data_IF_512656650250
#
_entry.id   IF_512656650250
#
_cell.length_a   1.000
_cell.length_b   1.000
_cell.length_c   1.000
_cell.angle_alpha   90.00
_cell.angle_beta   90.00
_cell.angle_gamma   90.00
#
_symmetry.space_group_name_H-M   'P 1'
#
loop_
_entity.id
_entity.type
_entity.pdbx_description
1 polymer ?
#
# COMPACT_ATOMS: atom_id res chain seq x y z
N UNK A 1 -7.10 52.07 -40.80
CA UNK A 1 -7.63 52.26 -39.60
C UNK A 1 -6.94 50.64 -39.21
N UNK A 2 -6.23 50.05 -38.72
CA UNK A 2 -6.13 48.46 -38.81
C UNK A 2 -5.37 48.91 -37.37
N UNK A 3 -5.77 48.61 -36.16
CA UNK A 3 -4.50 48.93 -35.00
C UNK A 3 -4.79 47.60 -34.50
N UNK A 4 -3.69 46.75 -35.02
CA UNK A 4 -3.31 45.16 -34.77
C UNK A 4 -2.96 45.10 -32.82
N UNK A 5 -3.32 44.92 -31.71
CA UNK A 5 -3.17 44.76 -30.44
C UNK A 5 -2.21 44.03 -30.49
N UNK A 6 -0.87 44.26 -30.66
CA UNK A 6 0.27 43.40 -29.79
C UNK A 6 -0.16 43.31 -28.32
N UNK A 7 0.13 42.17 -27.43
CA UNK A 7 -0.16 41.39 -26.31
C UNK A 7 0.99 41.52 -25.94
N UNK A 8 1.27 42.42 -24.73
CA UNK A 8 2.79 42.81 -23.98
C UNK A 8 3.07 41.09 -23.21
N UNK A 9 4.48 40.86 -23.61
CA UNK A 9 5.34 39.69 -23.08
C UNK A 9 5.74 40.05 -21.23
N UNK A 10 6.04 41.71 -21.32
CA UNK A 10 6.26 42.08 -19.94
C UNK A 10 5.76 41.72 -18.75
N UNK A 11 6.43 41.13 -17.93
CA UNK A 11 6.46 41.14 -16.05
C UNK A 11 5.96 39.92 -15.52
N UNK A 12 6.25 38.34 -16.27
CA UNK A 12 6.53 37.63 -15.99
C UNK A 12 7.39 36.78 -14.34
N UNK A 13 7.10 36.73 -13.53
CA UNK A 13 8.79 36.28 -12.64
C UNK A 13 9.73 35.57 -13.56
N UNK A 14 11.13 35.31 -12.73
CA UNK A 14 11.93 34.24 -14.03
C UNK A 14 11.41 32.91 -13.55
N UNK A 15 10.98 32.08 -14.34
CA UNK A 15 10.10 30.93 -13.95
C UNK A 15 9.47 30.43 -14.02
N UNK A 16 8.43 31.46 -14.02
CA UNK A 16 6.99 30.98 -13.61
C UNK A 16 6.06 31.12 -15.10
N UNK A 17 5.11 30.13 -15.41
CA UNK A 17 4.43 30.23 -16.03
C UNK A 17 2.45 30.53 -16.22
N UNK A 18 2.10 30.33 -16.88
CA UNK A 18 0.42 30.69 -17.12
C UNK A 18 -0.05 29.19 -17.51
N UNK A 19 -0.92 28.88 -16.51
CA UNK A 19 -1.74 27.57 -17.06
C UNK A 19 -2.50 27.84 -18.28
N UNK A 20 -1.83 26.72 -19.28
CA UNK A 20 -2.99 26.90 -20.59
C UNK A 20 -4.65 26.70 -20.36
N UNK A 21 -5.08 26.20 -19.60
CA UNK A 21 -6.72 26.36 -19.42
C UNK A 21 -7.30 26.93 -18.54
N UNK A 22 -6.59 27.30 -17.25
CA UNK A 22 -7.19 28.37 -16.32
C UNK A 22 -6.50 29.27 -15.36
N UNK A 23 -6.25 30.34 -17.02
CA UNK A 23 -5.29 31.48 -17.05
C UNK A 23 -6.43 31.87 -17.89
N UNK A 24 -7.89 32.88 -17.40
CA UNK A 24 -8.46 33.52 -17.51
C UNK A 24 -8.31 35.15 -17.93
N UNK A 25 -8.77 35.66 -19.35
CA UNK A 25 -8.99 36.89 -19.45
C UNK A 25 -9.74 37.96 -18.10
N UNK A 26 -10.92 37.19 -17.88
CA UNK A 26 -11.75 37.73 -17.27
C UNK A 26 -11.87 37.05 -15.87
N UNK A 27 -10.65 36.63 -15.45
CA UNK A 27 -10.44 36.43 -13.89
C UNK A 27 -10.04 37.52 -12.73
N UNK A 28 -10.21 37.72 -11.66
CA UNK A 28 -10.05 38.63 -10.73
C UNK A 28 -8.92 38.12 -9.75
N UNK A 29 -8.58 36.69 -9.33
CA UNK A 29 -7.63 36.35 -9.01
C UNK A 29 -6.03 35.69 -9.58
N UNK A 30 -5.01 36.07 -9.36
CA UNK A 30 -4.12 35.10 -9.79
C UNK A 30 -3.56 34.71 -8.56
N UNK A 31 -3.47 33.17 -8.67
CA UNK A 31 -2.85 32.48 -7.81
C UNK A 31 -1.62 31.91 -8.21
N UNK A 32 -0.35 31.17 -7.55
CA UNK A 32 0.82 30.66 -7.84
C UNK A 32 0.78 29.24 -6.98
N UNK A 33 0.86 27.98 -8.06
CA UNK A 33 1.37 27.07 -7.26
C UNK A 33 2.13 26.18 -8.00
N UNK A 34 3.36 26.07 -7.20
CA UNK A 34 4.63 25.85 -7.94
C UNK A 34 5.40 27.09 -8.49
N UNK A 35 5.48 26.81 -10.12
CA UNK A 35 6.22 27.67 -11.17
C UNK A 35 4.79 27.85 -11.97
N UNK A 36 3.55 27.40 -11.77
CA UNK A 36 2.61 28.13 -12.39
C UNK A 36 1.12 28.98 -11.76
N UNK A 37 0.76 30.17 -12.72
CA UNK A 37 0.14 31.28 -12.61
C UNK A 37 -1.18 30.91 -12.95
N UNK A 38 -2.74 30.75 -11.83
CA UNK A 38 -3.89 30.74 -12.37
C UNK A 38 -4.29 31.91 -12.40
N UNK A 39 -5.20 32.38 -13.16
CA UNK A 39 -5.65 33.36 -13.29
C UNK A 39 -7.80 32.79 -13.17
N UNK A 40 -8.51 33.14 -12.36
CA UNK A 40 -9.53 32.66 -11.87
C UNK A 40 -10.81 33.23 -11.10
N UNK A 41 -11.79 32.63 -10.75
CA UNK A 41 -12.55 33.98 -9.97
C UNK A 41 -12.11 33.63 -8.68
N UNK A 42 -12.44 34.63 -8.09
CA UNK A 42 -12.24 34.80 -5.96
C UNK A 42 -13.34 34.32 -5.42
N UNK A 43 -14.78 34.57 -6.02
CA UNK A 43 -16.12 33.98 -5.56
C UNK A 43 -16.16 32.38 -5.67
N UNK A 44 -15.50 31.72 -6.68
CA UNK A 44 -15.56 30.06 -6.70
C UNK A 44 -15.11 29.68 -5.97
N UNK A 45 -13.77 30.41 -5.15
CA UNK A 45 -12.39 29.68 -4.57
C UNK A 45 -13.09 29.95 -3.19
N UNK A 46 -13.47 31.15 -2.66
CA UNK A 46 -14.13 31.36 -1.01
C UNK A 46 -15.57 30.79 -0.66
N UNK A 47 -16.44 30.62 -1.90
CA UNK A 47 -17.65 29.79 -1.53
C UNK A 47 -16.91 28.29 -1.45
N UNK A 48 -16.18 27.55 -2.07
CA UNK A 48 -15.71 26.16 -1.75
C UNK A 48 -14.71 25.95 -0.55
N UNK A 49 -14.23 26.57 -0.54
CA UNK A 49 -13.01 26.58 1.13
C UNK A 49 -13.29 27.67 1.78
N UNK A 50 -13.53 27.00 2.99
CA UNK A 50 -13.08 28.44 4.35
C UNK A 50 -11.70 28.92 4.25
N UNK A 51 -10.85 28.01 4.08
CA UNK A 51 -8.99 27.74 4.22
C UNK A 51 -8.84 29.40 3.32
N UNK A 52 -9.13 28.83 2.11
CA UNK A 52 -9.32 29.91 0.80
C UNK A 52 -9.86 31.18 1.17
N UNK A 53 -10.88 31.47 1.41
CA UNK A 53 -11.82 32.73 2.09
C UNK A 53 -10.96 33.54 3.20
N UNK A 54 -10.28 32.76 4.24
CA UNK A 54 -9.83 33.35 5.24
C UNK A 54 -8.12 33.66 4.77
N UNK A 55 -8.00 32.59 3.71
CA UNK A 55 -6.14 33.23 3.48
C UNK A 55 -6.62 34.50 2.36
N UNK A 56 -7.49 34.59 1.29
CA UNK A 56 -7.89 35.75 0.47
C UNK A 56 -8.42 36.60 1.06
N UNK A 57 -8.85 36.90 2.55
CA UNK A 57 -9.45 38.13 3.23
C UNK A 57 -8.20 38.96 4.10
N UNK A 58 -6.95 38.31 4.09
CA UNK A 58 -5.85 38.94 4.97
C UNK A 58 -5.54 40.04 4.38
N UNK A 59 -5.21 41.11 5.75
CA UNK A 59 -4.93 42.86 5.05
C UNK A 59 -3.27 42.31 4.26
N UNK A 60 -3.71 43.36 3.13
CA UNK A 60 -2.37 43.84 1.99
C UNK A 60 -1.56 44.63 3.29
N UNK A 61 -0.05 44.37 2.94
CA UNK A 61 0.59 45.31 4.01
C UNK A 61 0.84 46.85 3.25
N UNK A 62 0.82 47.38 4.16
CA UNK A 62 0.69 49.00 4.21
C UNK A 62 2.27 49.10 3.16
N UNK A 63 1.97 50.28 2.09
CA UNK A 63 2.66 50.89 1.31
C UNK A 63 3.59 49.64 0.22
N UNK A 64 2.91 48.30 -0.32
CA UNK A 64 2.75 47.50 -1.07
C UNK A 64 2.74 48.36 -2.68
N UNK A 65 3.34 48.76 -3.65
CA UNK A 65 2.60 49.45 -5.28
C UNK A 65 1.83 48.72 -5.59
N UNK A 66 1.43 47.22 -5.36
CA UNK A 66 0.54 46.20 -6.13
C UNK A 66 -0.19 45.59 -5.17
N UNK A 67 -1.44 45.01 -4.97
CA UNK A 67 -1.84 43.93 -4.21
C UNK A 67 -1.39 42.69 -4.17
N UNK A 68 -1.45 41.91 -3.39
CA UNK A 68 -1.50 40.40 -3.88
C UNK A 68 -2.69 40.04 -4.50
N UNK A 69 -2.86 39.24 -5.94
CA UNK A 69 -3.32 38.64 -6.62
C UNK A 69 -3.51 39.40 -7.56
N UNK A 70 -3.37 40.90 -7.79
CA UNK A 70 -3.44 41.20 -8.68
C UNK A 70 -3.34 41.51 -10.06
N UNK A 71 -1.64 41.04 -9.84
CA UNK A 71 -0.88 41.41 -11.03
C UNK A 71 -0.20 39.47 -11.09
N UNK A 72 0.37 39.26 -12.64
CA UNK A 72 1.70 38.08 -12.45
C UNK A 72 3.06 38.09 -11.56
N UNK A 73 3.19 39.74 -11.53
CA UNK A 73 4.72 40.23 -10.04
C UNK A 73 4.09 39.62 -9.26
N UNK A 74 2.71 40.23 -8.87
CA UNK A 74 2.39 39.84 -7.63
C UNK A 74 1.45 38.47 -7.31
N UNK A 75 1.43 37.65 -7.53
CA UNK A 75 0.39 36.62 -7.53
C UNK A 75 0.27 36.15 -6.07
N UNK A 76 -0.91 35.59 -5.60
CA UNK A 76 -1.21 34.83 -4.72
C UNK A 76 -0.36 33.58 -4.09
N UNK A 77 0.07 33.56 -3.37
CA UNK A 77 1.31 32.21 -3.56
C UNK A 77 0.65 31.31 -2.40
N UNK A 78 0.28 29.95 -3.01
CA UNK A 78 -0.10 28.72 -2.67
C UNK A 78 1.37 27.88 -2.07
N UNK A 79 1.63 28.30 -0.84
CA UNK A 79 2.61 27.55 -0.35
C UNK A 79 2.26 26.15 -0.10
N UNK A 80 3.24 25.31 -0.31
CA UNK A 80 3.41 23.73 -0.84
C UNK A 80 2.30 23.18 -1.80
N UNK A 81 1.35 23.30 -2.62
CA UNK A 81 0.61 23.28 -3.56
C UNK A 81 1.50 23.00 -4.84
N UNK A 82 1.00 21.61 -5.03
CA UNK A 82 2.08 21.32 -6.73
C UNK A 82 0.48 21.95 -7.75
N UNK A 83 1.18 22.52 -9.33
CA UNK A 83 0.74 22.79 -10.21
C UNK A 83 -0.55 21.71 -10.31
N UNK A 84 -0.14 20.20 -10.19
CA UNK A 84 -0.99 19.29 -10.52
C UNK A 84 -2.14 19.29 -9.89
N UNK A 85 -1.96 19.37 -8.41
CA UNK A 85 -3.08 19.34 -7.20
C UNK A 85 -4.10 20.42 -7.49
N UNK A 86 -3.57 21.70 -7.44
CA UNK A 86 -4.42 23.19 -8.17
C UNK A 86 -5.33 23.04 -9.40
N UNK A 87 -4.39 22.50 -10.50
CA UNK A 87 -4.93 21.93 -11.65
C UNK A 87 -6.82 20.90 -11.31
N UNK A 88 -6.38 19.88 -10.60
CA UNK A 88 -7.39 19.38 -10.33
C UNK A 88 -8.57 19.56 -9.45
N UNK A 89 -8.02 19.95 -8.70
CA UNK A 89 -9.18 21.22 -7.99
C UNK A 89 -10.20 22.59 -8.89
N UNK A 90 -9.74 23.20 -9.84
CA UNK A 90 -9.85 23.91 -10.71
C UNK A 90 -11.19 22.79 -11.63
N UNK A 91 -9.92 21.44 -11.92
CA UNK A 91 -11.13 20.55 -13.06
C UNK A 91 -12.17 20.44 -11.93
N UNK A 92 -12.49 20.28 -10.77
CA UNK A 92 -13.67 20.06 -9.83
C UNK A 92 -14.23 21.14 -10.45
N UNK A 93 -13.95 22.30 -9.50
CA UNK A 93 -15.03 23.32 -9.51
C UNK A 93 -15.34 24.17 -10.68
N UNK A 94 -14.98 23.93 -11.87
CA UNK A 94 -15.09 24.54 -13.30
C UNK A 94 -15.77 23.52 -14.03
N UNK A 95 -15.58 22.26 -14.17
CA UNK A 95 -16.26 21.39 -15.38
C UNK A 95 -17.67 21.40 -14.78
N UNK A 96 -18.67 21.02 -15.73
CA UNK A 96 -19.77 20.57 -16.14
C UNK A 96 -20.47 18.91 -15.35
N UNK A 97 -21.22 18.57 -15.06
CA UNK A 97 -21.73 17.11 -14.96
C UNK A 97 -21.57 16.58 -15.88
N UNK A 98 -21.80 16.91 -16.89
CA UNK A 98 -21.68 16.32 -18.59
C UNK A 98 -19.84 16.12 -18.87
N UNK A 99 -19.02 16.98 -18.29
CA UNK A 99 -17.87 16.82 -18.60
C UNK A 99 -16.94 16.18 -17.48
N UNK A 100 -17.08 16.16 -16.52
CA UNK A 100 -16.88 14.92 -15.26
C UNK A 100 -17.14 13.49 -15.96
N UNK A 101 -18.56 13.46 -16.20
CA UNK A 101 -19.02 12.15 -16.10
C UNK A 101 -17.97 11.39 -17.99
N UNK A 102 -18.04 12.44 -18.59
CA UNK A 102 -17.50 11.84 -19.91
C UNK A 102 -15.97 11.40 -19.73
N UNK A 103 -15.09 12.35 -18.63
CA UNK A 103 -13.80 12.38 -18.23
C UNK A 103 -13.66 10.87 -17.54
N UNK A 104 -14.60 10.62 -16.12
CA UNK A 104 -14.76 9.25 -15.53
C UNK A 104 -14.95 8.05 -16.84
N UNK A 105 -15.23 8.34 -17.94
CA UNK A 105 -15.73 6.74 -19.04
C UNK A 105 -14.60 7.05 -19.69
N UNK A 106 -14.21 7.98 -20.06
CA UNK A 106 -13.40 8.09 -21.32
C UNK A 106 -11.34 7.92 -20.92
N UNK A 107 -11.17 8.59 -19.78
CA UNK A 107 -9.57 8.75 -19.16
C UNK A 107 -9.60 7.06 -18.84
N UNK A 108 -8.09 7.76 -19.53
CA UNK A 108 -7.32 6.25 -18.40
C UNK A 108 -7.25 6.53 -16.91
N UNK A 109 -7.30 4.99 -16.99
CA UNK A 109 -8.00 4.37 -15.45
C UNK A 109 -6.66 4.69 -14.00
N UNK A 110 -5.53 4.69 -14.49
CA UNK A 110 -4.45 4.99 -13.53
C UNK A 110 -4.32 6.64 -13.49
N UNK A 111 -4.26 7.41 -14.68
CA UNK A 111 -4.37 9.20 -14.51
C UNK A 111 -5.62 9.32 -14.57
N UNK A 112 -6.97 8.67 -14.08
CA UNK A 112 -8.05 9.41 -13.23
C UNK A 112 -7.42 9.12 -12.65
N UNK A 113 -7.13 7.68 -11.41
CA UNK A 113 -6.74 7.78 -10.45
C UNK A 113 -5.70 8.80 -9.29
N UNK A 114 -5.07 8.93 -10.18
CA UNK A 114 -4.00 9.99 -9.58
C UNK A 114 -4.67 11.77 -9.93
N UNK A 115 -5.05 11.72 -10.78
CA UNK A 115 -6.26 13.11 -10.39
C UNK A 115 -6.83 13.36 -9.44
N UNK A 116 -7.67 11.97 -9.21
CA UNK A 116 -8.59 12.20 -7.79
C UNK A 116 -7.79 12.28 -6.62
N UNK A 117 -6.80 11.17 -6.81
CA UNK A 117 -6.02 11.61 -5.49
C UNK A 117 -5.04 12.93 -5.03
N UNK A 118 -5.18 13.35 -6.20
CA UNK A 118 -4.31 14.72 -6.46
C UNK A 118 -5.30 15.79 -5.59
N UNK A 119 -6.88 15.37 -6.29
CA UNK A 119 -8.19 16.26 -5.40
C UNK A 119 -8.37 15.74 -4.25
N UNK A 120 -8.26 14.71 -3.92
CA UNK A 120 -8.47 14.38 -2.14
C UNK A 120 -7.29 15.11 -1.49
N UNK A 121 -5.95 15.40 -2.21
CA UNK A 121 -4.94 15.89 -1.10
C UNK A 121 -5.10 17.38 -1.09
N UNK A 122 -5.93 17.64 -2.23
CA UNK A 122 -5.61 19.66 -1.96
C UNK A 122 -7.09 19.89 -1.04
N UNK A 123 -8.20 19.35 -1.47
CA UNK A 123 -9.33 19.22 -0.47
C UNK A 123 -9.22 18.83 1.02
N UNK A 124 -7.98 18.32 1.30
CA UNK A 124 -7.74 17.92 2.74
C UNK A 124 -7.43 19.33 2.95
N UNK A 125 -6.58 19.65 2.45
CA UNK A 125 -5.85 21.02 2.89
C UNK A 125 -6.94 21.99 3.12
N UNK A 126 -7.80 22.34 2.17
CA UNK A 126 -8.76 23.44 1.92
C UNK A 126 -9.66 23.12 2.98
N UNK A 127 -9.93 22.20 2.88
CA UNK A 127 -11.25 21.98 4.00
C UNK A 127 -12.49 21.72 3.41
N UNK A 128 -12.39 21.22 1.98
CA UNK A 128 -13.47 20.79 1.24
C UNK A 128 -14.08 18.94 1.81
N UNK A 129 -14.73 18.92 2.75
CA UNK A 129 -15.13 17.60 3.06
C UNK A 129 -15.71 16.50 1.89
N UNK A 130 -16.53 17.51 1.59
CA UNK A 130 -18.14 16.81 0.58
C UNK A 130 -17.40 16.45 -0.49
N UNK A 131 -16.29 17.31 -1.17
CA UNK A 131 -15.61 16.98 -2.14
C UNK A 131 -14.33 16.21 -2.47
N UNK A 132 -13.58 15.97 -1.02
CA UNK A 132 -12.68 14.81 -0.91
C UNK A 132 -13.54 14.26 -0.92
N UNK A 133 -14.42 13.75 0.23
CA UNK A 133 -15.28 12.18 0.01
C UNK A 133 -15.76 11.86 -1.33
N UNK A 134 -15.98 12.51 -1.94
CA UNK A 134 -16.60 12.35 -3.19
C UNK A 134 -15.14 11.98 -4.35
N UNK A 135 -14.34 12.63 -4.37
CA UNK A 135 -13.32 11.91 -5.11
C UNK A 135 -12.29 10.54 -4.06
N UNK A 136 -12.42 10.66 -2.84
CA UNK A 136 -11.94 9.58 -2.21
C UNK A 136 -12.36 8.29 -2.88
N UNK A 137 -13.79 8.24 -2.74
CA UNK A 137 -14.96 7.13 -3.19
C UNK A 137 -14.27 6.57 -4.76
N UNK A 138 -14.43 7.64 -5.54
CA UNK A 138 -13.70 7.48 -7.07
C UNK A 138 -12.58 6.54 -7.13
N UNK A 139 -11.55 7.47 -6.41
CA UNK A 139 -9.76 7.06 -6.65
C UNK A 139 -10.27 5.97 -5.79
N UNK A 140 -10.76 5.05 -4.81
CA UNK A 140 -11.30 3.68 -4.42
C UNK A 140 -11.17 2.85 -5.43
N UNK A 141 -11.93 3.11 -6.02
CA UNK A 141 -12.50 2.48 -7.14
C UNK A 141 -11.91 2.70 -8.54
N UNK A 142 -11.32 3.24 -8.83
CA UNK A 142 -10.07 3.33 -9.86
C UNK A 142 -9.18 2.81 -9.25
N UNK A 143 -8.62 2.84 -8.07
CA UNK A 143 -7.70 2.33 -7.72
C UNK A 143 -7.54 0.69 -7.51
N UNK A 144 -8.55 -0.13 -7.12
CA UNK A 144 -9.07 -1.44 -7.02
C UNK A 144 -9.01 -2.05 -8.80
N UNK A 145 -9.31 -1.17 -9.23
CA UNK A 145 -9.30 -1.55 -10.79
C UNK A 145 -8.14 -1.59 -11.45
N UNK A 146 -7.08 -0.75 -11.49
CA UNK A 146 -6.01 -0.98 -11.78
C UNK A 146 -5.13 -1.78 -11.37
N UNK A 147 -4.70 -2.93 -12.47
CA UNK A 147 -4.54 -4.06 -12.12
C UNK A 147 -2.53 -4.27 -11.53
N UNK A 148 -1.50 -3.00 -12.22
CA UNK A 148 -0.54 -3.05 -11.92
C UNK A 148 0.42 -1.62 -11.91
N UNK A 149 -0.49 -0.50 -10.10
CA UNK A 149 -0.11 0.46 -9.88
C UNK A 149 1.19 1.05 -10.80
N UNK A 150 1.27 2.34 -11.38
CA UNK A 150 3.13 2.70 -11.76
C UNK A 150 4.00 3.10 -10.46
N UNK A 151 4.79 3.11 -10.27
CA UNK A 151 5.68 3.88 -9.30
C UNK A 151 5.23 5.45 -8.77
N UNK A 152 4.86 6.22 -9.58
CA UNK A 152 4.25 7.26 -9.31
C UNK A 152 2.75 7.13 -8.68
N UNK A 153 1.80 6.67 -9.07
CA UNK A 153 0.61 6.29 -8.13
C UNK A 153 1.06 5.55 -7.00
N UNK A 154 1.74 4.42 -6.75
CA UNK A 154 2.37 4.26 -5.74
C UNK A 154 2.64 5.21 -4.62
N UNK A 155 3.80 6.57 -5.03
CA UNK A 155 4.09 7.86 -4.25
C UNK A 155 3.04 8.26 -3.71
N UNK A 156 1.70 8.17 -4.45
CA UNK A 156 1.55 9.68 -4.32
C UNK A 156 -0.22 8.43 -3.14
N UNK A 157 -0.09 7.40 -2.94
CA UNK A 157 -0.33 6.78 -2.14
C UNK A 157 -0.08 6.35 -0.78
N UNK A 158 1.23 6.48 -1.07
CA UNK A 158 2.34 6.33 0.24
C UNK A 158 2.29 7.87 1.01
N UNK A 159 2.58 9.20 0.52
CA UNK A 159 1.96 10.15 0.39
C UNK A 159 0.84 10.19 1.48
N UNK A 160 0.20 9.62 0.83
CA UNK A 160 -1.96 10.14 1.34
C UNK A 160 -1.66 9.62 2.69
N UNK A 161 -0.87 8.64 2.83
CA UNK A 161 -1.27 7.92 4.15
C UNK A 161 -1.21 8.70 5.16
N UNK A 162 -0.62 9.76 4.88
CA UNK A 162 0.43 10.64 6.60
C UNK A 162 -1.54 11.67 6.80
N UNK A 163 -2.47 11.45 5.92
CA UNK A 163 -3.49 12.10 5.64
C UNK A 163 -4.62 11.40 6.63
N UNK A 164 -4.24 9.94 7.25
CA UNK A 164 -5.26 9.67 8.53
C UNK A 164 -6.73 9.10 7.56
N UNK A 165 -6.76 9.51 6.54
CA UNK A 165 -8.34 9.11 5.85
C UNK A 165 -9.28 7.73 6.01
N UNK A 166 -10.09 7.88 6.74
CA UNK A 166 -11.25 6.79 6.69
C UNK A 166 -11.03 5.81 5.94
N UNK A 167 -10.76 4.47 6.08
CA UNK A 167 -11.07 3.56 5.26
C UNK A 167 -10.10 3.59 4.14
N UNK A 168 -9.09 4.50 4.08
CA UNK A 168 -7.91 4.58 2.84
C UNK A 168 -6.86 3.37 2.72
N UNK A 169 -6.58 2.85 3.87
CA UNK A 169 -5.86 1.41 4.57
C UNK A 169 -6.24 0.43 3.44
N UNK A 170 -7.17 -0.20 3.84
CA UNK A 170 -8.18 -1.06 3.18
C UNK A 170 -8.23 -1.13 1.60
N UNK A 171 -7.73 -0.16 0.87
CA UNK A 171 -7.85 -0.53 -0.59
C UNK A 171 -6.46 0.26 -0.85
N UNK A 172 -5.27 0.86 -0.18
CA UNK A 172 -4.49 1.16 -0.96
C UNK A 172 -3.65 0.72 -0.02
N UNK A 173 -3.51 0.03 0.73
CA UNK A 173 -2.31 -0.95 0.75
C UNK A 173 -2.04 -2.05 -0.25
N UNK A 174 -3.36 -2.65 -0.61
CA UNK A 174 -3.44 -3.72 -1.59
C UNK A 174 -2.66 -3.22 -2.92
N UNK A 175 -3.26 -1.82 -3.50
CA UNK A 175 -2.82 -1.27 -4.54
C UNK A 175 -0.73 -1.26 -4.11
N UNK A 176 -0.53 -0.67 -3.07
CA UNK A 176 0.55 -0.37 -2.89
C UNK A 176 1.57 -1.63 -2.98
N UNK A 177 1.16 -2.84 -2.62
CA UNK A 177 2.13 -4.26 -2.93
C UNK A 177 1.85 -4.50 -4.30
N UNK A 178 0.95 -4.76 -4.77
CA UNK A 178 0.94 -4.52 -6.54
C UNK A 178 1.48 -3.75 -7.48
N UNK A 179 2.08 -2.83 -7.14
CA UNK A 179 2.81 -1.31 -7.75
C UNK A 179 4.10 -1.90 -8.00
N UNK A 180 4.20 -1.21 -8.97
CA UNK A 180 5.77 -1.19 -9.35
C UNK A 180 6.69 -0.07 -9.09
N UNK A 181 7.43 -0.41 -7.58
CA UNK A 181 8.57 0.24 -7.47
C UNK A 181 9.41 0.00 -6.65
N UNK A 182 10.71 0.18 -6.56
CA UNK A 182 11.95 -0.39 -6.55
C UNK A 182 11.83 -0.65 -4.89
N UNK A 183 12.03 -1.53 -4.22
CA UNK A 183 11.91 -1.90 -2.78
C UNK A 183 12.57 -1.11 -2.18
N UNK A 184 14.16 -0.60 -1.96
CA UNK A 184 14.45 0.68 -1.67
C UNK A 184 13.91 1.47 -1.30
N UNK A 185 13.27 2.59 -2.46
CA UNK A 185 12.15 3.24 -2.75
C UNK A 185 10.85 3.00 -1.59
N UNK A 186 10.57 2.16 -1.66
CA UNK A 186 9.16 1.85 -0.75
C UNK A 186 9.86 1.43 0.57
N UNK A 187 10.84 1.04 0.71
CA UNK A 187 11.54 1.28 2.56
C UNK A 187 11.46 2.97 2.77
N UNK A 188 11.97 3.61 1.73
CA UNK A 188 12.28 4.94 2.63
C UNK A 188 11.10 6.07 2.21
N UNK A 189 10.31 5.91 1.58
CA UNK A 189 9.43 6.47 1.13
C UNK A 189 7.76 5.61 2.63
N UNK A 190 7.66 4.28 2.86
CA UNK A 190 7.04 3.81 3.42
C UNK A 190 7.50 4.16 5.23
N UNK A 191 9.11 4.35 5.71
CA UNK A 191 9.61 4.97 6.58
C UNK A 191 9.33 6.72 7.03
N UNK A 192 9.23 6.99 6.03
CA UNK A 192 8.90 8.57 5.90
C UNK A 192 7.68 8.73 6.15
N UNK A 193 6.33 7.83 6.08
CA UNK A 193 5.35 7.65 6.18
C UNK A 193 4.77 7.18 7.24
N UNK A 194 5.25 6.84 8.42
CA UNK A 194 5.17 5.74 9.39
C UNK A 194 4.52 4.76 8.69
N UNK A 195 4.52 4.41 7.59
CA UNK A 195 3.53 2.77 6.92
C UNK A 195 4.02 1.54 7.47
N UNK A 196 4.17 1.23 8.70
CA UNK A 196 4.79 0.05 8.83
C UNK A 196 4.30 -1.40 8.64
N UNK A 197 3.25 -1.11 8.34
CA UNK A 197 2.99 -2.28 7.30
C UNK A 197 3.72 -3.06 5.78
N UNK A 198 3.53 -1.37 5.02
CA UNK A 198 4.45 -1.39 3.58
C UNK A 198 5.51 -1.93 3.91
N UNK A 199 6.22 -1.05 5.03
CA UNK A 199 7.55 -1.34 5.13
C UNK A 199 8.44 -2.88 5.23
N UNK A 200 7.61 -3.22 5.94
CA UNK A 200 7.61 -4.52 6.48
C UNK A 200 7.81 -5.02 5.09
N UNK A 201 6.52 -5.26 4.39
CA UNK A 201 6.22 -6.00 3.00
C UNK A 201 7.83 -5.57 2.26
N UNK A 202 8.04 -4.44 2.13
CA UNK A 202 9.42 -3.97 1.52
C UNK A 202 10.41 -4.93 1.89
N UNK A 203 10.89 -5.32 2.89
CA UNK A 203 12.01 -5.81 3.73
C UNK A 203 11.62 -7.32 3.19
N UNK A 204 10.68 -7.81 3.43
CA UNK A 204 10.27 -9.05 3.20
C UNK A 204 10.00 -9.58 1.69
N UNK A 205 9.64 -8.31 0.51
CA UNK A 205 10.34 -9.15 -0.69
C UNK A 205 11.68 -9.10 -1.38
N UNK A 206 12.88 -8.50 0.19
CA UNK A 206 14.17 -8.26 -0.23
C UNK A 206 14.95 -9.23 -0.07
N UNK A 207 14.41 -9.74 1.36
CA UNK A 207 14.44 -11.14 1.86
C UNK A 207 14.16 -12.58 0.59
N UNK A 208 12.88 -12.15 0.08
CA UNK A 208 12.31 -13.66 -0.67
C UNK A 208 13.32 -13.67 -1.75
N UNK A 209 13.92 -12.21 -2.27
CA UNK A 209 14.57 -12.33 -3.65
C UNK A 209 16.02 -13.04 -3.32
N UNK A 210 16.46 -13.39 -2.21
CA UNK A 210 17.91 -14.09 -1.81
C UNK A 210 19.12 -13.52 -1.41
N UNK A 211 20.38 -13.93 -0.69
CA UNK A 211 21.29 -12.99 -0.54
C UNK A 211 22.10 -12.06 -1.40
N UNK A 212 22.48 -12.72 -3.17
CA UNK A 212 22.66 -12.37 -3.98
C UNK A 212 22.14 -10.97 -4.16
N UNK A 213 21.16 -10.51 -3.94
CA UNK A 213 20.48 -9.28 -4.30
C UNK A 213 20.98 -8.23 -3.40
N UNK A 214 21.13 -8.71 -2.19
CA UNK A 214 21.33 -7.48 -1.13
C UNK A 214 22.55 -6.73 -1.29
N UNK A 215 23.82 -7.11 -2.03
CA UNK A 215 25.06 -6.76 -2.11
C UNK A 215 24.81 -5.26 -3.16
N UNK A 216 23.60 -5.42 -4.02
CA UNK A 216 23.72 -4.31 -5.01
C UNK A 216 22.68 -2.93 -4.38
N UNK A 217 21.96 -3.78 -3.07
CA UNK A 217 21.14 -2.75 -2.43
C UNK A 217 21.84 -1.59 -1.90
N UNK A 218 21.63 0.15 -2.09
CA UNK A 218 21.53 1.01 -1.36
C UNK A 218 21.14 1.31 0.05
N UNK A 219 21.49 0.38 0.98
CA UNK A 219 20.64 0.52 2.26
C UNK A 219 21.52 1.53 2.99
N UNK A 220 21.31 1.84 3.87
CA UNK A 220 22.04 2.40 5.38
C UNK A 220 22.23 1.63 6.49
N UNK A 221 23.47 1.46 7.21
CA UNK A 221 23.22 0.88 8.33
C UNK A 221 22.17 0.17 8.77
N UNK A 222 21.17 1.11 9.37
CA UNK A 222 20.09 0.49 10.45
C UNK A 222 19.18 -0.37 9.38
N UNK A 223 18.78 0.23 8.22
CA UNK A 223 18.36 -0.70 7.44
C UNK A 223 18.71 -2.14 6.94
N UNK A 224 20.55 -1.81 6.99
CA UNK A 224 20.69 -3.50 6.43
C UNK A 224 20.76 -4.26 7.97
N UNK A 225 21.04 -3.77 9.21
CA UNK A 225 20.42 -4.69 10.02
C UNK A 225 18.96 -5.52 10.32
N UNK A 226 18.06 -4.27 10.20
CA UNK A 226 17.19 -4.59 9.97
C UNK A 226 16.62 -6.06 9.02
N UNK A 227 16.81 -5.54 8.05
CA UNK A 227 16.87 -6.76 7.04
C UNK A 227 17.94 -8.09 7.76
N UNK A 228 18.70 -8.20 8.11
CA UNK A 228 19.86 -9.14 8.39
C UNK A 228 18.63 -9.76 10.09
N UNK A 229 18.05 -9.16 10.95
CA UNK A 229 17.55 -9.57 11.95
C UNK A 229 16.13 -10.14 11.35
N UNK A 230 15.10 -9.40 10.24
CA UNK A 230 14.65 -10.39 9.59
C UNK A 230 14.44 -11.39 9.22
N UNK A 231 15.80 -11.64 8.30
CA UNK A 231 15.95 -12.87 7.81
C UNK A 231 16.38 -13.75 8.81
N UNK A 232 16.60 -13.68 9.59
CA UNK A 232 17.06 -14.54 10.63
C UNK A 232 15.55 -14.86 11.67
N UNK A 233 14.59 -13.92 11.26
CA UNK A 233 13.51 -14.14 12.71
C UNK A 233 12.57 -15.12 11.84
N UNK A 234 12.34 -14.58 10.34
CA UNK A 234 11.63 -15.24 9.30
C UNK A 234 12.18 -17.29 9.48
N UNK A 235 13.10 -17.48 9.91
CA UNK A 235 14.11 -18.84 9.38
C UNK A 235 13.26 -19.54 10.92
N UNK A 236 13.81 -18.45 11.97
CA UNK A 236 13.29 -19.11 12.91
C UNK A 236 12.15 -19.33 12.68
N UNK A 237 11.26 -18.48 12.46
CA UNK A 237 9.74 -18.85 12.45
C UNK A 237 9.19 -20.04 11.81
N UNK A 238 9.70 -20.57 10.12
CA UNK A 238 9.56 -21.28 9.78
C UNK A 238 9.60 -22.88 10.78
N UNK A 239 10.96 -22.58 11.29
CA UNK A 239 11.36 -23.68 12.13
C UNK A 239 10.74 -23.99 13.09
N UNK A 240 9.86 -23.05 14.09
CA UNK A 240 8.95 -23.10 14.88
C UNK A 240 7.52 -23.85 14.20
N UNK A 241 7.09 -23.28 13.29
CA UNK A 241 5.58 -23.84 12.42
C UNK A 241 6.36 -24.81 12.04
N UNK A 242 7.62 -25.24 11.55
CA UNK A 242 7.81 -26.77 10.75
C UNK A 242 7.34 -27.68 11.97
N UNK A 243 7.88 -27.22 13.34
CA UNK A 243 8.44 -28.06 14.61
C UNK A 243 6.81 -28.54 15.59
N UNK A 244 6.13 -27.29 15.51
CA UNK A 244 5.11 -27.40 16.16
C UNK A 244 3.54 -27.36 15.63
N UNK A 245 3.41 -27.66 13.90
CA UNK A 245 2.55 -27.75 13.51
C UNK A 245 1.17 -26.71 13.93
N UNK A 246 -0.04 -27.38 12.92
CA UNK A 246 -1.36 -26.34 13.13
C UNK A 246 -2.14 -27.02 14.63
N UNK A 247 -1.91 -25.83 15.63
CA UNK A 247 -2.81 -25.84 16.53
C UNK A 247 -3.96 -26.09 15.97
N UNK A 248 -4.56 -27.48 16.38
CA UNK A 248 -6.17 -28.16 16.09
C UNK A 248 -6.77 -28.66 16.79
N UNK A 249 -8.10 -28.25 17.47
CA UNK A 249 -9.16 -28.59 18.78
C UNK A 249 -9.37 -30.09 18.04
N UNK A 250 -9.02 -30.80 19.01
CA UNK A 250 -9.25 -32.55 18.87
C UNK A 250 -10.30 -32.62 19.53
N UNK A 251 -11.36 -32.53 19.05
CA UNK A 251 -12.62 -33.59 19.27
C UNK A 251 -12.89 -34.87 18.86
N UNK A 252 -12.25 -35.16 18.27
CA UNK A 252 -11.86 -37.04 18.28
C UNK A 252 -11.22 -37.23 19.77
N UNK A 253 -12.58 -37.80 20.31
CA UNK A 253 -12.55 -38.61 21.70
C UNK A 253 -11.31 -39.87 21.42
N UNK A 254 -10.66 -40.16 22.64
CA UNK A 254 -9.97 -41.51 23.09
C UNK A 254 -10.75 -43.02 22.37
N UNK A 255 -11.17 -42.96 21.20
CA UNK A 255 -11.86 -43.81 20.47
C UNK A 255 -10.92 -45.49 21.01
N UNK A 256 -11.67 -45.92 21.99
CA UNK A 256 -10.83 -46.91 22.27
C UNK A 256 -11.21 -48.24 21.50
N UNK A 257 -11.21 -48.36 20.54
CA UNK A 257 -11.83 -49.20 18.88
C UNK A 257 -10.80 -48.72 17.87
N UNK A 258 -10.06 -47.69 17.82
CA UNK A 258 -9.32 -47.18 17.12
C UNK A 258 -7.87 -47.16 17.15
N UNK A 259 -6.77 -48.20 16.73
CA UNK A 259 -5.67 -47.63 16.29
C UNK A 259 -5.88 -47.66 14.93
N UNK A 260 -5.64 -46.49 15.09
CA UNK A 260 -5.66 -45.49 13.58
C UNK A 260 -3.88 -46.19 13.18
N UNK A 261 -3.16 -46.25 11.95
CA UNK A 261 -2.74 -47.02 11.20
C UNK A 261 -1.06 -46.40 12.06
N UNK A 262 -1.00 -45.25 12.68
CA UNK A 262 0.17 -44.36 12.83
C UNK A 262 -0.29 -43.72 14.45
N UNK A 263 -1.27 -44.66 15.46
CA UNK A 263 -1.21 -44.21 16.67
C UNK A 263 -2.46 -43.04 17.02
N UNK A 264 -2.16 -42.09 18.17
CA UNK A 264 -3.48 -41.04 18.72
C UNK A 264 -3.51 -39.68 17.67
N UNK A 265 -4.86 -39.48 17.61
CA UNK A 265 -4.92 -38.54 16.26
C UNK A 265 -4.26 -37.38 16.26
N UNK A 266 -3.44 -37.02 17.42
CA UNK A 266 -2.46 -35.94 17.36
C UNK A 266 -1.28 -36.04 16.85
N UNK A 267 -0.62 -37.11 17.21
CA UNK A 267 0.55 -37.99 16.43
C UNK A 267 0.22 -38.26 14.50
N UNK A 268 -0.89 -38.63 14.00
CA UNK A 268 -1.11 -38.65 13.08
C UNK A 268 -1.11 -37.00 11.99
N UNK A 269 -1.73 -36.54 12.78
CA UNK A 269 -1.60 -35.13 12.42
C UNK A 269 -0.36 -34.11 12.53
N UNK A 270 0.47 -34.24 13.28
CA UNK A 270 2.07 -34.07 12.91
C UNK A 270 2.92 -34.61 12.12
N UNK A 271 2.26 -36.11 12.07
CA UNK A 271 2.99 -36.78 10.83
C UNK A 271 2.74 -36.38 9.38
N UNK A 272 1.64 -36.11 9.21
CA UNK A 272 0.96 -35.30 8.22
C UNK A 272 1.59 -33.81 8.16
N UNK A 273 1.69 -32.56 8.87
CA UNK A 273 2.11 -31.90 8.57
C UNK A 273 3.66 -31.96 8.40
N UNK A 274 4.29 -33.04 8.69
CA UNK A 274 5.97 -32.94 8.39
C UNK A 274 5.73 -33.17 7.19
N UNK A 275 5.35 -33.76 6.36
CA UNK A 275 5.23 -34.35 5.32
C UNK A 275 4.97 -33.11 4.01
N UNK A 276 3.74 -32.56 4.69
CA UNK A 276 3.50 -31.31 4.07
C UNK A 276 4.13 -30.50 3.90
N UNK A 277 5.45 -30.09 5.14
CA UNK A 277 6.48 -28.88 4.75
C UNK A 277 7.57 -29.55 4.43
N UNK A 278 8.31 -30.90 4.28
CA UNK A 278 8.62 -31.50 3.35
C UNK A 278 8.56 -32.19 1.73
N UNK A 279 6.98 -31.79 1.65
CA UNK A 279 6.43 -31.84 0.11
C UNK A 279 7.56 -30.87 -0.72
N UNK A 280 8.02 -31.31 -1.59
CA UNK A 280 8.81 -30.32 -3.03
C UNK A 280 7.78 -29.25 -3.15
N UNK A 281 6.19 -29.13 -3.51
CA UNK A 281 5.53 -28.22 -3.34
C UNK A 281 5.66 -27.13 -2.55
N UNK A 282 5.98 -27.39 -1.22
CA UNK A 282 6.39 -26.62 -0.26
C UNK A 282 7.81 -25.86 0.01
N UNK A 283 8.93 -26.91 -0.37
CA UNK A 283 10.32 -26.49 0.07
C UNK A 283 10.65 -26.11 -1.37
N UNK A 284 10.32 -26.48 -2.34
CA UNK A 284 10.85 -25.67 -3.51
C UNK A 284 10.33 -24.28 -4.04
N UNK A 285 8.97 -24.00 -3.35
CA UNK A 285 8.56 -22.70 -3.22
C UNK A 285 9.66 -21.51 -2.97
N UNK A 286 10.13 -20.89 -3.66
CA UNK A 286 11.36 -19.58 -3.52
C UNK A 286 12.85 -19.90 -4.14
N UNK A 287 12.97 -21.52 -4.48
CA UNK A 287 14.14 -22.32 -5.01
C UNK A 287 14.10 -22.06 -6.51
N UNK A 288 13.48 -21.15 -7.24
CA UNK A 288 13.16 -20.24 -8.87
C UNK A 288 14.73 -19.61 -8.62
N UNK A 289 14.71 -18.88 -7.97
CA UNK A 289 15.90 -17.85 -7.46
C UNK A 289 16.85 -18.85 -6.53
N UNK A 290 18.13 -19.83 -7.05
CA UNK A 290 18.81 -20.75 -6.23
C UNK A 290 19.03 -20.20 -4.63
N UNK A 291 18.73 -18.79 -4.03
CA UNK A 291 19.61 -18.22 -3.02
C UNK A 291 17.96 -18.10 -1.96
N UNK A 292 16.43 -18.26 -2.38
CA UNK A 292 15.61 -17.75 -1.69
C UNK A 292 14.87 -18.89 -0.83
N UNK A 293 15.01 -19.15 0.09
CA UNK A 293 14.46 -20.38 0.86
C UNK A 293 13.54 -19.88 2.16
N UNK A 294 13.50 -18.48 2.42
CA UNK A 294 12.68 -18.08 3.29
C UNK A 294 11.16 -17.44 2.66
N UNK A 295 10.55 -17.68 1.98
CA UNK A 295 9.35 -17.19 1.44
C UNK A 295 8.28 -17.57 2.17
N UNK A 296 8.05 -17.67 3.54
CA UNK A 296 7.03 -18.39 4.64
C UNK A 296 5.86 -18.15 4.24
N UNK A 297 5.70 -17.07 3.38
CA UNK A 297 3.75 -16.73 3.13
C UNK A 297 3.54 -17.92 1.76
N UNK A 298 4.37 -17.66 1.20
CA UNK A 298 4.10 -18.91 -0.14
C UNK A 298 4.26 -20.35 0.20
N UNK A 299 5.04 -20.69 1.64
CA UNK A 299 5.20 -22.02 1.82
C UNK A 299 3.95 -22.41 2.44
N UNK A 300 3.06 -21.42 3.38
CA UNK A 300 2.05 -21.58 4.04
C UNK A 300 0.59 -21.39 3.01
N UNK A 301 1.01 -20.88 2.04
CA UNK A 301 -0.03 -21.29 1.23
C UNK A 301 -0.30 -22.45 0.39
N UNK A 302 1.20 -22.86 -0.28
CA UNK A 302 1.11 -24.29 -1.14
C UNK A 302 0.68 -25.12 0.36
N UNK A 303 1.30 -25.17 1.37
CA UNK A 303 0.70 -26.22 2.58
C UNK A 303 -0.79 -26.04 2.37
N UNK A 304 -1.33 -25.10 2.27
CA UNK A 304 -2.99 -24.75 3.07
C UNK A 304 -3.54 -25.36 1.55
N UNK A 305 -3.02 -24.86 0.52
CA UNK A 305 -3.34 -25.51 -0.90
C UNK A 305 -3.39 -27.04 -1.34
N UNK A 306 -2.20 -28.04 -0.70
CA UNK A 306 -2.00 -29.56 -0.43
C UNK A 306 -2.96 -30.27 0.52
N UNK A 307 -3.24 -29.59 1.42
CA UNK A 307 -4.37 -29.86 2.02
C UNK A 307 -5.97 -29.44 1.76
N UNK A 308 -6.33 -28.52 1.22
CA UNK A 308 -7.07 -28.39 0.44
C UNK A 308 -7.67 -29.14 -0.77
N UNK A 309 -6.84 -29.54 -1.56
CA UNK A 309 -6.69 -30.79 -2.43
C UNK A 309 -6.78 -32.35 -1.59
N UNK A 310 -6.29 -32.19 -0.46
CA UNK A 310 -6.44 -33.36 -0.39
C UNK A 310 -8.22 -34.11 0.28
N UNK A 311 -8.76 -32.56 0.83
CA UNK A 311 -10.26 -32.92 1.15
C UNK A 311 -10.99 -32.52 -0.17
N UNK A 312 -10.52 -32.13 -1.43
CA UNK A 312 -11.17 -32.47 -2.42
C UNK A 312 -12.41 -34.09 -2.71
N UNK A 313 -13.27 -33.79 -2.67
CA UNK A 313 -14.11 -34.96 -3.50
C UNK A 313 -13.45 -36.30 -3.70
N UNK A 314 -12.61 -35.60 -4.99
CA UNK A 314 -11.40 -36.20 -6.23
C UNK A 314 -10.26 -35.93 -5.25
N UNK A 315 -8.83 -36.67 -4.42
CA UNK A 315 -7.71 -35.88 -4.00
C UNK A 315 -7.10 -35.99 -5.33
N UNK A 316 -6.06 -34.92 -5.09
CA UNK A 316 -5.36 -35.17 -6.82
C UNK A 316 -3.91 -34.85 -6.26
N UNK A 317 -3.56 -35.31 -4.51
CA UNK A 317 -1.98 -34.95 -3.72
C UNK A 317 -1.52 -36.27 -4.11
N UNK A 318 -0.29 -35.99 -4.04
CA UNK A 318 0.89 -37.71 -3.70
C UNK A 318 0.06 -38.10 -3.07
N UNK A 319 0.50 -39.83 -3.27
CA UNK A 319 0.47 -41.00 -2.83
C UNK A 319 0.27 -41.02 -1.17
N UNK A 320 1.58 -40.46 -0.87
CA UNK A 320 2.40 -40.00 0.28
C UNK A 320 1.18 -39.31 1.55
N UNK A 321 0.72 -38.30 1.52
CA UNK A 321 -0.32 -37.83 2.45
C UNK A 321 -1.84 -38.37 1.77
N UNK A 322 -1.75 -38.77 0.92
CA UNK A 322 -3.22 -39.57 0.72
C UNK A 322 -3.42 -40.32 2.02
N UNK A 323 -2.15 -41.76 1.62
CA UNK A 323 -2.55 -42.47 2.90
C UNK A 323 -2.70 -42.28 3.89
N UNK A 324 -1.53 -41.44 4.76
CA UNK A 324 -1.45 -40.84 6.37
C UNK A 324 -3.20 -40.07 6.58
N UNK A 325 -3.52 -38.90 5.08
CA UNK A 325 -4.80 -38.43 5.14
C UNK A 325 -6.05 -39.16 5.63
N UNK A 326 -6.19 -40.25 4.93
CA UNK A 326 -7.12 -41.28 5.02
C UNK A 326 -7.86 -41.60 6.43
N UNK A 327 -7.07 -41.38 7.89
CA UNK A 327 -7.07 -42.54 8.78
C UNK A 327 -7.35 -40.88 10.14
N UNK A 328 -7.37 -39.57 9.28
CA UNK A 328 -7.75 -38.59 10.41
C UNK A 328 -9.03 -38.10 10.37
N UNK A 329 -9.46 -38.30 11.35
CA UNK A 329 -10.54 -38.03 11.96
C UNK A 329 -11.00 -35.96 11.74
N UNK A 330 -10.36 -35.63 12.55
CA UNK A 330 -10.08 -34.00 12.64
C UNK A 330 -9.70 -33.43 10.97
N UNK A 331 -10.35 -33.71 10.15
CA UNK A 331 -9.78 -32.79 8.51
C UNK A 331 -9.89 -31.72 8.73
N UNK A 332 -11.22 -31.60 8.71
CA UNK A 332 -11.98 -29.90 8.63
C UNK A 332 -11.22 -29.04 9.78
N UNK A 333 -10.54 -29.62 10.81
CA UNK A 333 -9.99 -28.53 11.99
C UNK A 333 -8.72 -28.80 11.77
N UNK A 334 -8.18 -29.43 11.02
CA UNK A 334 -6.72 -29.68 10.86
C UNK A 334 -6.56 -28.64 9.39
N UNK A 335 -7.49 -28.60 8.47
CA UNK A 335 -7.54 -27.64 7.42
C UNK A 335 -7.32 -26.33 7.99
N UNK A 336 -8.27 -25.47 8.94
CA UNK A 336 -8.86 -24.88 9.20
C UNK A 336 -7.68 -24.09 10.29
N UNK A 337 -6.98 -25.19 11.10
CA UNK A 337 -5.33 -24.85 11.80
C UNK A 337 -4.28 -24.40 10.71
N UNK A 338 -4.34 -25.18 9.59
CA UNK A 338 -3.81 -24.99 8.41
C UNK A 338 -4.00 -23.28 7.67
N UNK A 339 -4.87 -22.74 7.61
CA UNK A 339 -5.68 -21.54 7.11
C UNK A 339 -5.24 -21.05 8.24
N UNK A 340 -5.49 -21.23 9.31
CA UNK A 340 -4.98 -20.27 9.96
C UNK A 340 -3.71 -19.20 10.14
N UNK A 341 -2.56 -20.37 9.61
CA UNK A 341 -1.31 -20.16 9.63
C UNK A 341 -1.33 -18.89 8.46
N UNK A 342 -2.00 -19.23 7.23
CA UNK A 342 -1.79 -18.81 6.00
C UNK A 342 -2.30 -16.97 6.40
N UNK A 343 -3.45 -16.86 7.12
CA UNK A 343 -3.99 -15.80 7.48
C UNK A 343 -3.50 -14.93 8.25
N UNK A 344 -2.56 -15.39 9.28
CA UNK A 344 -1.93 -14.80 10.39
C UNK A 344 -0.58 -14.37 9.24
N UNK A 345 0.14 -14.99 8.24
CA UNK A 345 1.37 -15.06 7.62
C UNK A 345 1.67 -13.65 7.73
N UNK A 346 1.32 -12.74 7.06
CA UNK A 346 1.05 -11.35 7.36
C UNK A 346 1.75 -10.29 8.60
N UNK A 347 0.87 -10.67 9.71
CA UNK A 347 1.14 -10.07 10.78
C UNK A 347 2.76 -11.14 11.67
N UNK A 348 2.88 -12.25 11.01
CA UNK A 348 4.16 -12.66 11.28
C UNK A 348 5.18 -12.10 10.63
N UNK A 349 5.15 -11.48 9.54
CA UNK A 349 5.92 -10.79 8.33
C UNK A 349 6.13 -9.76 8.85
N UNK A 350 5.28 -8.60 9.34
CA UNK A 350 5.44 -7.75 9.88
C UNK A 350 6.05 -7.74 11.51
N UNK A 351 5.70 -8.70 11.88
CA UNK A 351 6.75 -9.03 13.27
C UNK A 351 8.51 -9.17 13.03
N UNK A 352 8.78 -10.14 12.20
CA UNK A 352 9.91 -10.16 11.74
C UNK A 352 10.84 -9.01 11.68
N UNK A 353 10.08 -8.07 10.94
CA UNK A 353 10.71 -6.74 10.73
C UNK A 353 10.70 -5.94 11.59
N UNK A 354 9.67 -5.79 12.60
CA UNK A 354 9.57 -4.98 13.26
C UNK A 354 10.92 -3.91 14.55
N UNK A 355 11.16 -3.06 14.04
CA UNK A 355 12.47 -2.13 14.97
C UNK A 355 12.55 -2.10 16.10
N UNK A 356 11.44 -1.92 16.71
CA UNK A 356 12.31 -2.49 17.93
C UNK A 356 11.83 -3.75 18.76
N UNK A 357 11.23 -5.40 17.81
CA UNK A 357 11.32 -6.68 18.15
C UNK A 357 13.00 -7.13 17.36
N UNK A 358 13.82 -6.42 16.91
CA UNK A 358 15.12 -6.44 16.60
C UNK A 358 16.54 -6.69 17.37
N UNK A 359 16.05 -6.66 18.65
CA UNK A 359 17.05 -6.43 19.89
C UNK A 359 16.18 -7.92 20.48
N UNK A 360 15.20 -8.82 20.75
CA UNK A 360 14.95 -9.75 21.58
C UNK A 360 15.61 -10.79 21.37
N UNK A 361 16.54 -11.22 22.49
CA UNK A 361 17.30 -12.07 22.38
C UNK A 361 16.30 -13.77 22.47
N UNK A 362 16.74 -14.56 21.41
CA UNK A 362 16.85 -15.75 20.92
C UNK A 362 15.20 -16.69 21.96
N UNK A 363 15.37 -16.25 22.99
CA UNK A 363 14.46 -16.85 24.45
C UNK A 363 13.44 -15.91 24.15
N UNK A 364 13.35 -14.88 24.34
CA UNK A 364 12.32 -13.62 23.72
C UNK A 364 11.03 -14.03 22.93
N UNK A 365 11.99 -13.78 21.64
CA UNK A 365 11.37 -13.97 20.55
C UNK A 365 10.92 -15.22 20.35
N UNK A 366 11.35 -16.89 20.94
CA UNK A 366 10.36 -17.94 21.08
C UNK A 366 9.38 -17.73 21.89
N UNK A 367 9.55 -17.45 23.03
CA UNK A 367 8.54 -16.99 24.07
C UNK A 367 7.09 -16.25 23.75
N UNK A 368 7.43 -14.82 23.36
CA UNK A 368 6.56 -14.15 22.52
C UNK A 368 5.54 -14.83 21.27
N UNK A 369 6.35 -15.25 20.17
CA UNK A 369 5.86 -15.83 18.93
C UNK A 369 5.03 -17.32 19.43
N UNK A 370 5.05 -17.74 20.63
CA UNK A 370 4.64 -19.48 20.58
C UNK A 370 3.56 -18.46 21.92
N UNK A 371 3.20 -17.74 22.54
CA UNK A 371 2.37 -17.11 22.95
C UNK A 371 1.29 -15.64 22.56
N UNK A 372 1.86 -15.68 21.68
CA UNK A 372 0.86 -14.54 20.73
C UNK A 372 0.61 -14.84 19.47
N UNK A 373 1.25 -15.38 18.82
CA UNK A 373 0.92 -15.84 17.37
C UNK A 373 0.52 -17.31 17.19
N UNK A 374 0.77 -18.43 17.79
CA UNK A 374 0.62 -19.68 17.92
C UNK A 374 -0.04 -20.34 19.08
#
# INVERSE_FOLDING_TARGET
MSTTNTATVTDLPAGTTRDDKYYWTDGNIILQAENTLFKVQRSMLTEMSPVLADLLQLPQPEGSPENEGDSDASPVKLAGDTALQFRSLMWALYSRPDEVKKYLETSELESRCCRLLDLVAITHKYQCPDLMNWALDLASEACKAVEKPSAALVTVLIHLYRLDLQGFVEWAEPAVRRGHLSDVSLIKLASASNWESVNSFAYYRIVCSGPSSWATLDLTPPERTRLLAGYINLNETWAIIDSKGPSVAHTCGASTLGLFAFGPCPAACTTVWNNICRSPRVVTVGLGNRDSTVDIQRRLAAAADLVDQACAPIPTVDISISTYWSGIACKSAFRDGVKAYSEKSEKMVQLCFDPHSAALDHVNWLSWLTTTML
#
